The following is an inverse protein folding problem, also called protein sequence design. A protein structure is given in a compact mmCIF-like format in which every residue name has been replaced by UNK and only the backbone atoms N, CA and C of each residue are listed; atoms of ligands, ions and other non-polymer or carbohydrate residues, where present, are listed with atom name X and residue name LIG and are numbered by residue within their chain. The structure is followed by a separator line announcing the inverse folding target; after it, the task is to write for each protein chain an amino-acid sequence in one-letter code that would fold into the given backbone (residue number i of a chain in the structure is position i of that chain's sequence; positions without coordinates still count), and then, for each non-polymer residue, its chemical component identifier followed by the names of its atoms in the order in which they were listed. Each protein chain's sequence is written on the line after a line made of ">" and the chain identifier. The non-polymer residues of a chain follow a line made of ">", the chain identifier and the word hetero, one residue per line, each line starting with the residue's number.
data_IF_931006848414
#
_entry.id   IF_931006848414
#
_cell.length_a   1.000
_cell.length_b   1.000
_cell.length_c   1.000
_cell.angle_alpha   90.00
_cell.angle_beta   90.00
_cell.angle_gamma   90.00
#
_symmetry.space_group_name_H-M   'P 1'
#
loop_
_entity.id
_entity.type
_entity.pdbx_description
1 polymer ?
2 non-polymer ?
3 water ?
#
# COMPACT_ATOMS: atom_id res chain seq x y z
N UNK A 5 -11.09 12.85 16.14
CA UNK A 5 -12.03 12.64 15.02
C UNK A 5 -11.85 11.29 14.32
N UNK A 6 -11.38 10.28 15.03
CA UNK A 6 -11.24 8.95 14.46
C UNK A 6 -12.40 8.07 14.90
N UNK A 7 -13.07 7.44 13.94
CA UNK A 7 -14.10 6.47 14.27
C UNK A 7 -13.51 5.15 14.76
N UNK A 8 -12.30 4.80 14.32
CA UNK A 8 -11.64 3.57 14.75
C UNK A 8 -11.29 3.64 16.22
N UNK A 9 -11.67 2.63 16.99
CA UNK A 9 -11.44 2.74 18.42
C UNK A 9 -9.94 2.64 18.73
N UNK A 10 -9.58 3.04 19.96
CA UNK A 10 -8.18 3.19 20.33
C UNK A 10 -7.45 1.86 20.33
N UNK A 11 -8.09 0.80 20.83
CA UNK A 11 -7.44 -0.51 20.83
C UNK A 11 -7.09 -0.94 19.40
N UNK A 12 -8.01 -0.72 18.45
CA UNK A 12 -7.72 -1.05 17.06
C UNK A 12 -6.61 -0.16 16.49
N UNK A 13 -6.64 1.15 16.80
CA UNK A 13 -5.57 2.03 16.35
C UNK A 13 -4.21 1.51 16.79
N UNK A 14 -4.11 1.04 18.05
CA UNK A 14 -2.85 0.56 18.58
C UNK A 14 -2.41 -0.73 17.91
N UNK A 15 -3.35 -1.67 17.73
CA UNK A 15 -2.99 -2.96 17.15
C UNK A 15 -2.48 -2.81 15.72
N UNK A 16 -3.11 -1.95 14.92
CA UNK A 16 -2.75 -1.87 13.52
C UNK A 16 -1.63 -0.89 13.24
N UNK A 17 -1.44 0.13 14.07
CA UNK A 17 -0.53 1.22 13.72
C UNK A 17 0.32 1.72 14.90
N UNK A 18 -0.34 2.19 15.97
CA UNK A 18 0.37 3.00 16.95
C UNK A 18 1.35 2.16 17.77
N UNK A 19 0.96 0.93 18.12
CA UNK A 19 1.84 0.06 18.90
C UNK A 19 2.37 -1.11 18.10
N UNK A 20 2.14 -1.10 16.79
CA UNK A 20 2.61 -2.17 15.92
C UNK A 20 3.98 -1.78 15.38
N UNK A 21 4.89 -2.75 15.36
CA UNK A 21 6.28 -2.53 15.01
C UNK A 21 6.73 -3.61 14.04
N UNK A 22 7.81 -3.33 13.33
CA UNK A 22 8.40 -4.29 12.41
C UNK A 22 9.27 -5.25 13.21
N UNK A 23 9.01 -6.56 13.10
CA UNK A 23 9.73 -7.55 13.91
C UNK A 23 11.03 -7.95 13.22
N UNK A 24 12.12 -7.92 13.97
CA UNK A 24 13.41 -8.40 13.48
C UNK A 24 13.76 -9.78 14.01
N UNK A 25 12.99 -10.31 14.96
CA UNK A 25 13.15 -11.67 15.42
C UNK A 25 11.77 -12.27 15.60
N UNK A 26 11.68 -13.61 15.53
CA UNK A 26 10.39 -14.29 15.62
C UNK A 26 10.49 -15.51 16.53
N UNK A 27 9.40 -15.77 17.24
CA UNK A 27 9.22 -17.06 17.88
C UNK A 27 9.05 -18.13 16.81
N UNK A 28 9.53 -19.36 17.07
CA UNK A 28 9.45 -20.42 16.06
C UNK A 28 8.04 -20.99 15.86
N UNK A 29 7.09 -20.60 16.70
CA UNK A 29 5.74 -21.15 16.67
C UNK A 29 5.17 -21.19 15.26
N UNK A 30 4.78 -22.39 14.84
CA UNK A 30 4.16 -22.59 13.53
C UNK A 30 2.96 -21.67 13.34
N UNK A 31 2.87 -21.08 12.15
CA UNK A 31 1.72 -20.27 11.73
C UNK A 31 0.95 -21.07 10.69
N UNK A 32 -0.30 -21.39 11.00
CA UNK A 32 -1.06 -22.30 10.14
C UNK A 32 -1.65 -21.62 8.92
N UNK A 33 -2.00 -22.46 7.94
CA UNK A 33 -2.60 -21.93 6.72
C UNK A 33 -3.90 -21.19 7.01
N UNK A 34 -4.68 -21.70 7.97
CA UNK A 34 -5.98 -21.09 8.28
C UNK A 34 -5.81 -19.67 8.81
N UNK A 35 -4.71 -19.41 9.50
CA UNK A 35 -4.42 -18.05 9.97
C UNK A 35 -4.23 -17.11 8.80
N UNK A 36 -3.43 -17.52 7.81
CA UNK A 36 -3.22 -16.69 6.63
C UNK A 36 -4.51 -16.54 5.85
N UNK A 37 -5.31 -17.62 5.78
CA UNK A 37 -6.61 -17.55 5.13
C UNK A 37 -7.49 -16.47 5.76
N UNK A 38 -7.56 -16.42 7.09
CA UNK A 38 -8.37 -15.39 7.74
C UNK A 38 -7.86 -14.00 7.41
N UNK A 39 -6.54 -13.86 7.25
CA UNK A 39 -5.97 -12.55 6.98
C UNK A 39 -6.31 -12.11 5.56
N UNK A 40 -6.09 -12.99 4.58
CA UNK A 40 -6.47 -12.70 3.20
C UNK A 40 -7.97 -12.41 3.09
N UNK A 41 -8.80 -13.18 3.79
CA UNK A 41 -10.25 -12.97 3.70
C UNK A 41 -10.63 -11.55 4.14
N UNK A 42 -9.86 -10.97 5.07
CA UNK A 42 -10.13 -9.62 5.53
C UNK A 42 -9.64 -8.59 4.53
N UNK A 43 -8.35 -8.66 4.14
CA UNK A 43 -7.74 -7.56 3.39
C UNK A 43 -7.88 -7.68 1.88
N UNK A 44 -8.42 -8.80 1.38
CA UNK A 44 -8.69 -8.85 -0.06
C UNK A 44 -9.68 -7.79 -0.49
N UNK A 45 -10.47 -7.25 0.45
CA UNK A 45 -11.42 -6.21 0.09
C UNK A 45 -10.76 -4.87 -0.17
N UNK A 46 -9.55 -4.65 0.34
CA UNK A 46 -8.83 -3.42 0.07
C UNK A 46 -8.78 -3.11 -1.42
N UNK A 47 -9.03 -1.86 -1.81
CA UNK A 47 -9.27 -1.57 -3.23
C UNK A 47 -7.99 -1.49 -4.05
N UNK A 48 -8.11 -1.90 -5.30
CA UNK A 48 -7.07 -1.69 -6.30
C UNK A 48 -7.69 -1.11 -7.56
N UNK A 49 -6.85 -0.46 -8.36
CA UNK A 49 -7.25 0.15 -9.63
C UNK A 49 -7.96 -0.85 -10.53
N UNK A 51 -10.14 -2.85 -9.82
CA UNK A 51 -10.27 -4.12 -9.11
C UNK A 51 -9.24 -5.13 -9.57
N UNK A 52 -8.05 -4.68 -10.01
CA UNK A 52 -7.16 -5.58 -10.74
C UNK A 52 -6.33 -6.50 -9.84
N UNK A 53 -6.31 -6.26 -8.53
CA UNK A 53 -5.69 -7.13 -7.52
C UNK A 53 -4.61 -8.07 -8.06
N UNK A 54 -3.44 -7.56 -8.46
CA UNK A 54 -2.42 -8.41 -9.09
C UNK A 54 -1.55 -9.20 -8.13
N UNK A 56 0.14 -11.93 -5.99
CA UNK A 56 0.19 -13.38 -5.85
C UNK A 56 1.21 -13.71 -4.77
N UNK A 57 0.94 -14.75 -4.00
CA UNK A 57 1.70 -15.02 -2.78
C UNK A 57 2.16 -16.47 -2.79
N UNK A 58 3.45 -16.69 -2.49
CA UNK A 58 3.97 -18.02 -2.20
C UNK A 58 4.41 -18.02 -0.75
N UNK A 59 3.86 -18.93 0.04
CA UNK A 59 4.22 -19.09 1.45
C UNK A 59 5.42 -20.03 1.53
N UNK A 60 6.58 -19.48 1.89
CA UNK A 60 7.82 -20.25 1.95
C UNK A 60 7.91 -20.76 3.38
N UNK A 61 7.25 -21.89 3.62
CA UNK A 61 7.20 -22.39 5.00
C UNK A 61 8.27 -23.43 5.28
N UNK A 62 8.41 -24.44 4.42
CA UNK A 62 9.31 -25.55 4.70
C UNK A 62 10.76 -25.08 4.76
N UNK A 63 11.57 -25.81 5.55
CA UNK A 63 13.01 -25.52 5.60
C UNK A 63 13.62 -25.62 4.21
N UNK A 64 13.21 -26.63 3.44
CA UNK A 64 13.72 -26.81 2.09
C UNK A 64 13.53 -25.57 1.24
N UNK A 65 12.29 -25.06 1.15
CA UNK A 65 12.07 -23.87 0.35
C UNK A 65 12.75 -22.65 0.97
N UNK A 66 12.79 -22.57 2.31
CA UNK A 66 13.43 -21.44 2.94
C UNK A 66 14.91 -21.38 2.59
N UNK A 67 15.60 -22.53 2.58
CA UNK A 67 17.00 -22.51 2.20
C UNK A 67 17.17 -22.06 0.76
N UNK A 68 16.25 -22.46 -0.11
CA UNK A 68 16.30 -22.03 -1.50
C UNK A 68 16.04 -20.53 -1.62
N UNK A 69 15.15 -19.99 -0.77
CA UNK A 69 14.93 -18.55 -0.77
C UNK A 69 16.17 -17.81 -0.28
N UNK A 70 16.82 -18.34 0.75
CA UNK A 70 17.87 -17.59 1.45
C UNK A 70 19.07 -17.33 0.56
N UNK A 71 19.32 -18.17 -0.44
CA UNK A 71 20.44 -17.89 -1.33
C UNK A 71 20.24 -16.60 -2.10
N UNK A 72 19.01 -16.12 -2.23
CA UNK A 72 18.72 -14.91 -2.96
C UNK A 72 18.51 -13.69 -2.07
N UNK A 73 18.68 -13.86 -0.77
CA UNK A 73 18.48 -12.80 0.22
C UNK A 73 19.84 -12.21 0.59
N UNK A 74 19.91 -10.88 0.68
CA UNK A 74 21.18 -10.25 1.06
C UNK A 74 21.61 -10.70 2.45
N UNK A 75 22.94 -10.79 2.64
CA UNK A 75 23.50 -11.32 3.88
C UNK A 75 22.82 -10.73 5.12
N UNK A 76 22.67 -9.41 5.15
CA UNK A 76 22.18 -8.72 6.33
C UNK A 76 20.72 -9.00 6.66
N UNK A 77 19.99 -9.65 5.76
CA UNK A 77 18.60 -10.00 6.00
C UNK A 77 18.37 -11.49 6.23
N UNK A 78 19.40 -12.32 6.06
CA UNK A 78 19.22 -13.76 6.16
C UNK A 78 18.82 -14.18 7.58
N UNK A 79 19.37 -13.52 8.59
CA UNK A 79 19.02 -13.83 9.98
C UNK A 79 17.52 -13.77 10.20
N UNK A 80 16.89 -12.67 9.78
CA UNK A 80 15.45 -12.50 9.95
C UNK A 80 14.67 -13.52 9.12
N UNK A 81 15.02 -13.64 7.84
CA UNK A 81 14.26 -14.51 6.95
C UNK A 81 14.38 -15.97 7.37
N UNK A 82 15.52 -16.37 7.93
CA UNK A 82 15.72 -17.76 8.33
C UNK A 82 14.95 -18.12 9.59
N UNK A 83 14.77 -17.17 10.50
CA UNK A 83 14.15 -17.46 11.78
C UNK A 83 12.63 -17.28 11.78
N UNK A 84 12.07 -16.59 10.80
CA UNK A 84 10.62 -16.46 10.75
C UNK A 84 9.96 -17.83 10.58
N UNK A 85 8.88 -18.11 11.32
CA UNK A 85 8.15 -19.38 11.08
C UNK A 85 7.50 -19.45 9.71
N UNK A 86 7.24 -18.30 9.09
CA UNK A 86 6.58 -18.26 7.80
C UNK A 86 7.10 -17.04 7.05
N UNK A 87 7.38 -17.21 5.77
CA UNK A 87 7.80 -16.12 4.91
C UNK A 87 6.86 -16.09 3.71
N UNK A 88 6.29 -14.92 3.42
CA UNK A 88 5.44 -14.76 2.25
C UNK A 88 6.24 -14.01 1.19
N UNK A 89 6.28 -14.57 -0.04
CA UNK A 89 6.89 -13.90 -1.17
C UNK A 89 5.78 -13.36 -2.06
N UNK A 90 5.82 -12.05 -2.30
CA UNK A 90 4.79 -11.37 -3.07
C UNK A 90 5.31 -11.10 -4.47
N UNK A 91 4.48 -11.39 -5.48
CA UNK A 91 4.77 -11.07 -6.86
C UNK A 91 3.56 -10.41 -7.50
N UNK A 92 3.82 -9.56 -8.48
CA UNK A 92 2.78 -8.86 -9.22
C UNK A 92 2.50 -9.65 -10.49
N UNK A 93 1.24 -10.01 -10.69
CA UNK A 93 0.85 -10.76 -11.88
C UNK A 93 0.80 -9.82 -13.07
N UNK A 94 1.79 -9.95 -13.97
CA UNK A 94 1.84 -9.11 -15.17
C UNK A 94 0.75 -9.49 -16.16
N UNK A 95 0.13 -10.66 -16.01
CA UNK A 95 -1.00 -11.05 -16.83
C UNK A 95 -2.33 -10.64 -16.22
N UNK A 96 -2.33 -9.73 -15.24
CA UNK A 96 -3.58 -9.31 -14.61
C UNK A 96 -4.60 -8.78 -15.62
N UNK A 97 -4.21 -8.13 -16.72
CA UNK A 97 -5.26 -7.68 -17.67
C UNK A 97 -6.17 -8.80 -18.13
N UNK A 98 -5.64 -10.04 -18.28
CA UNK A 98 -6.48 -11.16 -18.69
C UNK A 98 -7.61 -11.44 -17.71
N UNK A 99 -7.49 -11.00 -16.46
CA UNK A 99 -8.50 -11.29 -15.45
C UNK A 99 -9.59 -10.21 -15.36
N UNK A 100 -9.45 -9.10 -16.07
CA UNK A 100 -10.34 -7.95 -15.92
C UNK A 100 -11.74 -8.21 -16.48
N UNK A 101 -11.88 -8.92 -17.60
CA UNK A 101 -13.24 -9.30 -18.05
C UNK A 101 -14.04 -9.94 -16.94
N UNK A 102 -13.36 -10.67 -16.06
CA UNK A 102 -14.02 -11.32 -14.94
C UNK A 102 -14.12 -10.39 -13.73
N UNK A 103 -13.03 -9.71 -13.38
CA UNK A 103 -12.97 -8.95 -12.13
C UNK A 103 -13.53 -7.55 -12.26
N UNK A 104 -13.45 -6.97 -13.45
CA UNK A 104 -13.98 -5.63 -13.72
C UNK A 104 -14.93 -5.74 -14.89
N UNK A 105 -16.05 -6.46 -14.71
CA UNK A 105 -16.81 -6.96 -15.88
C UNK A 105 -17.59 -5.89 -16.62
N UNK A 106 -17.97 -4.80 -15.97
CA UNK A 106 -18.82 -3.79 -16.61
C UNK A 106 -18.06 -2.93 -17.61
N UNK A 107 -16.74 -3.05 -17.71
CA UNK A 107 -15.92 -2.31 -18.66
C UNK A 107 -15.10 -3.31 -19.44
N UNK A 108 -15.68 -3.91 -20.49
CA UNK A 108 -15.01 -5.03 -21.15
C UNK A 108 -13.70 -4.67 -21.82
N UNK A 109 -13.49 -3.40 -22.18
CA UNK A 109 -12.25 -2.97 -22.82
C UNK A 109 -11.20 -2.49 -21.83
N UNK A 110 -11.46 -2.64 -20.53
CA UNK A 110 -10.51 -2.18 -19.52
C UNK A 110 -9.10 -2.70 -19.79
N UNK A 111 -8.98 -3.98 -20.11
CA UNK A 111 -7.66 -4.59 -20.24
C UNK A 111 -6.79 -3.88 -21.27
N UNK A 112 -7.40 -3.26 -22.28
CA UNK A 112 -6.60 -2.57 -23.30
C UNK A 112 -5.91 -1.32 -22.78
N UNK A 113 -6.27 -0.85 -21.58
CA UNK A 113 -5.50 0.21 -20.95
C UNK A 113 -4.06 -0.21 -20.68
N UNK A 114 -3.78 -1.52 -20.69
CA UNK A 114 -2.46 -2.04 -20.33
C UNK A 114 -1.78 -2.71 -21.51
N UNK A 115 -2.09 -2.24 -22.73
CA UNK A 115 -1.46 -2.78 -23.93
C UNK A 115 0.04 -2.59 -23.90
N UNK A 116 0.50 -1.43 -23.41
CA UNK A 116 1.91 -1.11 -23.34
C UNK A 116 2.55 -1.87 -22.18
N UNK A 117 3.72 -2.45 -22.42
CA UNK A 117 4.35 -3.31 -21.41
C UNK A 117 4.74 -2.52 -20.16
N UNK A 118 5.28 -1.31 -20.34
CA UNK A 118 5.65 -0.51 -19.18
C UNK A 118 4.41 -0.11 -18.38
N UNK A 119 3.38 0.36 -19.07
CA UNK A 119 2.14 0.69 -18.36
C UNK A 119 1.62 -0.51 -17.57
N UNK A 120 1.67 -1.69 -18.17
CA UNK A 120 1.19 -2.89 -17.52
C UNK A 120 2.06 -3.24 -16.30
N UNK A 121 3.38 -3.24 -16.47
CA UNK A 121 4.27 -3.54 -15.35
C UNK A 121 4.10 -2.52 -14.23
N UNK A 122 4.07 -1.23 -14.59
CA UNK A 122 3.96 -0.21 -13.56
C UNK A 122 2.66 -0.35 -12.78
N UNK A 123 1.57 -0.69 -13.47
CA UNK A 123 0.29 -0.83 -12.78
C UNK A 123 0.29 -2.07 -11.90
N UNK A 124 0.84 -3.17 -12.40
CA UNK A 124 0.89 -4.40 -11.61
C UNK A 124 1.67 -4.17 -10.31
N UNK A 125 2.79 -3.47 -10.39
CA UNK A 125 3.62 -3.28 -9.20
C UNK A 125 2.97 -2.29 -8.24
N UNK A 126 2.44 -1.19 -8.76
CA UNK A 126 1.81 -0.20 -7.91
C UNK A 126 0.66 -0.81 -7.11
N UNK A 127 -0.21 -1.60 -7.77
CA UNK A 127 -1.34 -2.15 -7.02
C UNK A 127 -0.92 -3.32 -6.13
N UNK A 128 0.15 -4.04 -6.49
CA UNK A 128 0.67 -5.05 -5.56
C UNK A 128 1.30 -4.41 -4.34
N UNK A 129 1.85 -3.19 -4.50
CA UNK A 129 2.35 -2.43 -3.35
C UNK A 129 1.20 -1.97 -2.48
N UNK A 130 0.13 -1.47 -3.08
CA UNK A 130 -1.10 -1.19 -2.33
C UNK A 130 -1.51 -2.40 -1.52
N UNK A 131 -1.59 -3.56 -2.19
CA UNK A 131 -2.01 -4.78 -1.50
C UNK A 131 -1.03 -5.19 -0.41
N UNK A 132 0.27 -4.92 -0.60
CA UNK A 132 1.22 -5.21 0.46
C UNK A 132 0.92 -4.38 1.70
N UNK A 133 0.56 -3.11 1.51
CA UNK A 133 0.15 -2.30 2.64
C UNK A 133 -1.06 -2.86 3.36
N UNK A 134 -2.08 -3.27 2.59
CA UNK A 134 -3.22 -3.95 3.19
C UNK A 134 -2.76 -5.22 3.90
N UNK A 135 -1.84 -5.97 3.28
CA UNK A 135 -1.43 -7.25 3.84
C UNK A 135 -0.69 -7.06 5.15
N UNK A 136 0.17 -6.04 5.21
CA UNK A 136 0.85 -5.74 6.47
C UNK A 136 -0.17 -5.45 7.56
N UNK A 137 -1.16 -4.60 7.27
CA UNK A 137 -2.21 -4.32 8.25
C UNK A 137 -2.96 -5.60 8.61
N UNK A 138 -3.21 -6.45 7.61
CA UNK A 138 -3.91 -7.70 7.88
C UNK A 138 -3.12 -8.64 8.78
N UNK A 139 -1.81 -8.74 8.55
CA UNK A 139 -0.97 -9.57 9.42
C UNK A 139 -1.08 -9.10 10.86
N UNK A 140 -1.01 -7.78 11.08
CA UNK A 140 -1.21 -7.24 12.42
C UNK A 140 -2.64 -7.50 12.91
N UNK A 141 -3.62 -7.39 12.01
CA UNK A 141 -5.00 -7.68 12.42
C UNK A 141 -5.14 -9.10 12.92
N UNK A 142 -4.34 -10.02 12.39
CA UNK A 142 -4.33 -11.41 12.80
C UNK A 142 -3.55 -11.68 14.07
N UNK A 143 -3.16 -10.62 14.79
CA UNK A 143 -2.37 -10.79 16.00
C UNK A 143 -0.92 -11.16 15.78
N UNK A 144 -0.42 -11.05 14.55
CA UNK A 144 0.94 -11.42 14.22
C UNK A 144 1.81 -10.17 14.02
N UNK A 145 3.09 -10.39 13.75
CA UNK A 145 4.01 -9.32 13.43
C UNK A 145 4.51 -9.51 12.00
N UNK A 146 4.65 -8.41 11.27
CA UNK A 146 5.16 -8.43 9.91
C UNK A 146 6.58 -7.90 9.90
N UNK A 147 7.41 -8.51 9.06
CA UNK A 147 8.76 -8.04 8.86
C UNK A 147 9.07 -7.98 7.39
N UNK A 148 8.68 -6.88 6.73
CA UNK A 148 8.90 -6.77 5.29
C UNK A 148 10.38 -6.67 4.97
N UNK A 149 10.74 -7.19 3.79
CA UNK A 149 12.13 -7.28 3.37
C UNK A 149 12.23 -6.91 1.89
N UNK A 150 13.07 -5.92 1.57
CA UNK A 150 13.33 -5.56 0.19
C UNK A 150 14.74 -5.93 -0.27
N UNK A 151 15.64 -6.24 0.65
CA UNK A 151 17.01 -6.58 0.28
C UNK A 151 17.18 -8.01 -0.18
N UNK A 152 16.79 -8.29 -1.42
CA UNK A 152 16.92 -9.61 -2.01
C UNK A 152 17.02 -9.45 -3.52
N UNK A 153 17.34 -10.55 -4.21
CA UNK A 153 17.45 -10.52 -5.66
C UNK A 153 16.15 -11.00 -6.28
N UNK A 154 15.35 -10.09 -6.88
CA UNK A 154 14.04 -10.49 -7.39
C UNK A 154 14.10 -11.56 -8.47
N UNK A 155 15.04 -11.46 -9.41
CA UNK A 155 15.11 -12.46 -10.48
C UNK A 155 15.39 -13.85 -9.92
N UNK A 156 16.35 -13.95 -8.99
CA UNK A 156 16.62 -15.25 -8.39
C UNK A 156 15.40 -15.85 -7.71
N UNK A 157 14.64 -15.03 -7.00
CA UNK A 157 13.45 -15.53 -6.33
C UNK A 157 12.39 -15.96 -7.33
N UNK A 158 12.25 -15.19 -8.42
CA UNK A 158 11.33 -15.56 -9.50
C UNK A 158 11.64 -16.95 -10.02
N UNK A 159 12.92 -17.21 -10.32
CA UNK A 159 13.29 -18.51 -10.85
C UNK A 159 12.95 -19.64 -9.88
N UNK A 160 13.14 -19.41 -8.57
CA UNK A 160 12.92 -20.47 -7.58
C UNK A 160 11.45 -20.80 -7.41
N UNK A 161 10.58 -19.79 -7.31
CA UNK A 161 9.22 -20.00 -6.83
C UNK A 161 8.12 -19.63 -7.83
N UNK A 162 8.46 -18.93 -8.92
CA UNK A 162 7.45 -18.63 -9.94
C UNK A 162 8.01 -18.95 -11.32
N UNK A 163 8.68 -20.09 -11.49
CA UNK A 163 9.44 -20.32 -12.72
C UNK A 163 8.53 -20.32 -13.94
N UNK A 164 8.93 -19.57 -14.96
CA UNK A 164 8.17 -19.43 -16.18
C UNK A 164 6.86 -18.70 -16.06
N UNK A 165 6.53 -18.09 -14.83
CA UNK A 165 5.25 -17.39 -14.73
C UNK A 165 5.42 -15.91 -15.07
N UNK A 166 4.39 -15.28 -15.66
CA UNK A 166 4.49 -13.85 -16.01
C UNK A 166 4.24 -12.95 -14.79
N UNK A 167 5.24 -12.88 -13.92
CA UNK A 167 5.11 -12.11 -12.69
C UNK A 167 6.37 -11.26 -12.51
N UNK A 168 6.29 -10.35 -11.55
CA UNK A 168 7.41 -9.53 -11.12
C UNK A 168 7.49 -9.67 -9.61
N UNK A 169 8.54 -10.31 -9.10
CA UNK A 169 8.64 -10.48 -7.66
C UNK A 169 8.94 -9.14 -7.02
N UNK A 170 8.13 -8.75 -6.03
CA UNK A 170 8.22 -7.41 -5.49
C UNK A 170 8.63 -7.35 -4.02
N UNK A 171 8.35 -8.36 -3.22
CA UNK A 171 8.56 -8.16 -1.78
C UNK A 171 8.58 -9.50 -1.06
N UNK A 172 9.28 -9.51 0.08
CA UNK A 172 9.31 -10.63 1.01
C UNK A 172 8.77 -10.13 2.34
N UNK A 173 7.92 -10.92 2.99
CA UNK A 173 7.35 -10.53 4.27
C UNK A 173 7.50 -11.67 5.27
N UNK A 174 8.37 -11.47 6.26
CA UNK A 174 8.47 -12.38 7.38
C UNK A 174 7.23 -12.26 8.26
N UNK A 175 6.68 -13.39 8.66
CA UNK A 175 5.43 -13.43 9.41
C UNK A 175 5.61 -14.34 10.63
N UNK A 176 5.22 -13.85 11.79
CA UNK A 176 5.20 -14.71 12.97
C UNK A 176 4.89 -13.92 14.22
N UNK A 177 4.86 -14.65 15.34
CA UNK A 177 4.88 -13.99 16.64
C UNK A 177 6.28 -13.45 16.92
N UNK A 178 6.39 -12.28 17.53
CA UNK A 178 7.71 -11.68 17.71
C UNK A 178 8.55 -12.48 18.69
N UNK A 179 9.86 -12.45 18.45
CA UNK A 179 10.80 -13.11 19.32
C UNK A 179 11.29 -12.14 20.37
N UNK A 180 12.20 -12.59 21.24
CA UNK A 180 12.80 -11.65 22.20
C UNK A 180 13.62 -10.61 21.47
N UNK A 181 13.55 -9.37 21.96
CA UNK A 181 14.32 -8.27 21.39
C UNK A 181 14.00 -8.07 19.91
N UNK A 182 12.71 -8.17 19.57
CA UNK A 182 12.33 -8.09 18.16
C UNK A 182 12.32 -6.66 17.64
N UNK A 183 12.23 -5.67 18.52
CA UNK A 183 11.98 -4.29 18.13
C UNK A 183 13.03 -3.37 18.73
N UNK A 184 13.54 -2.45 17.92
CA UNK A 184 14.36 -1.35 18.41
C UNK A 184 13.50 -0.10 18.56
N UNK A 185 14.11 0.99 19.01
CA UNK A 185 13.37 2.22 19.25
C UNK A 185 12.68 2.68 17.98
N UNK A 186 11.47 3.20 18.13
CA UNK A 186 10.76 3.76 16.99
C UNK A 186 11.58 4.88 16.38
N UNK A 187 11.65 4.92 15.07
CA UNK A 187 12.38 5.97 14.38
C UNK A 187 11.47 7.16 14.11
N UNK A 188 12.05 8.30 13.71
CA UNK A 188 11.24 9.50 13.47
C UNK A 188 10.25 9.30 12.32
N UNK A 189 9.22 10.13 12.33
CA UNK A 189 8.31 10.27 11.22
C UNK A 189 8.25 11.75 10.86
N UNK A 190 8.16 12.06 9.58
CA UNK A 190 8.07 13.45 9.16
C UNK A 190 6.88 14.12 9.82
N UNK A 191 7.02 15.41 10.11
CA UNK A 191 5.92 16.18 10.62
C UNK A 191 4.83 16.32 9.58
N UNK A 192 3.59 16.48 10.05
CA UNK A 192 2.47 16.78 9.15
C UNK A 192 2.83 17.90 8.20
N UNK A 193 3.42 18.97 8.72
CA UNK A 193 3.71 20.15 7.92
C UNK A 193 4.78 19.88 6.86
N UNK A 194 5.58 18.83 7.02
CA UNK A 194 6.53 18.45 6.00
C UNK A 194 5.91 17.62 4.88
N UNK A 195 4.75 17.03 5.11
CA UNK A 195 4.16 16.07 4.19
C UNK A 195 2.98 16.65 3.44
N UNK A 196 2.16 17.47 4.10
CA UNK A 196 0.87 17.89 3.58
C UNK A 196 0.84 19.41 3.46
N UNK A 197 0.33 19.91 2.35
CA UNK A 197 -0.01 21.32 2.23
C UNK A 197 -1.32 21.45 1.48
N UNK A 198 -1.88 22.66 1.50
CA UNK A 198 -3.23 22.92 0.98
C UNK A 198 -3.17 24.01 -0.08
N UNK A 199 -4.07 23.91 -1.07
CA UNK A 199 -4.19 24.96 -2.08
C UNK A 199 -5.67 25.27 -2.39
N UNK B 5 -9.68 -16.42 13.83
CA UNK B 5 -8.32 -16.21 14.37
C UNK B 5 -7.80 -14.79 14.17
N UNK B 6 -8.70 -13.81 14.15
CA UNK B 6 -8.31 -12.40 14.01
C UNK B 6 -8.37 -11.71 15.37
N UNK B 7 -7.32 -10.97 15.71
CA UNK B 7 -7.33 -10.17 16.94
C UNK B 7 -8.14 -8.89 16.78
N UNK B 8 -8.15 -8.30 15.60
CA UNK B 8 -8.91 -7.09 15.37
C UNK B 8 -10.41 -7.38 15.51
N UNK B 9 -11.11 -6.58 16.31
CA UNK B 9 -12.52 -6.90 16.55
C UNK B 9 -13.37 -6.64 15.30
N UNK B 10 -14.57 -7.25 15.29
CA UNK B 10 -15.39 -7.25 14.09
C UNK B 10 -15.79 -5.85 13.65
N UNK B 11 -16.10 -4.96 14.59
CA UNK B 11 -16.53 -3.62 14.19
C UNK B 11 -15.38 -2.88 13.48
N UNK B 12 -14.15 -3.06 13.97
CA UNK B 12 -13.01 -2.46 13.30
C UNK B 12 -12.77 -3.12 11.94
N UNK B 13 -12.97 -4.45 11.86
CA UNK B 13 -12.84 -5.15 10.59
C UNK B 13 -13.80 -4.58 9.56
N UNK B 14 -15.04 -4.29 9.99
CA UNK B 14 -16.06 -3.77 9.07
C UNK B 14 -15.71 -2.36 8.62
N UNK B 15 -15.37 -1.49 9.58
CA UNK B 15 -15.07 -0.10 9.25
C UNK B 15 -13.93 0.01 8.22
N UNK B 16 -12.87 -0.78 8.41
CA UNK B 16 -11.67 -0.60 7.60
C UNK B 16 -11.71 -1.39 6.30
N UNK B 17 -12.38 -2.54 6.28
CA UNK B 17 -12.30 -3.44 5.14
C UNK B 17 -13.66 -4.00 4.71
N UNK B 18 -14.35 -4.73 5.59
CA UNK B 18 -15.45 -5.59 5.15
C UNK B 18 -16.65 -4.79 4.68
N UNK B 19 -16.97 -3.70 5.38
CA UNK B 19 -18.10 -2.85 4.99
C UNK B 19 -17.64 -1.52 4.42
N UNK B 20 -16.35 -1.35 4.14
CA UNK B 20 -15.84 -0.15 3.51
C UNK B 20 -15.84 -0.29 2.00
N UNK B 21 -16.23 0.78 1.31
CA UNK B 21 -16.43 0.76 -0.12
C UNK B 21 -15.85 2.02 -0.74
N UNK B 22 -15.56 1.94 -2.04
CA UNK B 22 -15.07 3.09 -2.78
C UNK B 22 -16.24 4.00 -3.14
N UNK B 23 -16.15 5.28 -2.76
CA UNK B 23 -17.27 6.20 -2.92
C UNK B 23 -17.21 6.87 -4.28
N UNK B 24 -18.34 6.86 -4.99
CA UNK B 24 -18.45 7.49 -6.30
C UNK B 24 -19.16 8.83 -6.24
N UNK B 25 -19.82 9.16 -5.14
CA UNK B 25 -20.45 10.45 -4.91
C UNK B 25 -20.16 10.87 -3.48
N UNK B 26 -20.17 12.18 -3.25
CA UNK B 26 -19.81 12.71 -1.93
C UNK B 26 -20.81 13.76 -1.47
N UNK B 27 -21.03 13.81 -0.16
CA UNK B 27 -21.67 14.97 0.42
C UNK B 27 -20.73 16.16 0.35
N UNK B 28 -21.25 17.37 0.17
CA UNK B 28 -20.40 18.56 0.04
C UNK B 28 -19.82 19.02 1.37
N UNK B 29 -20.19 18.38 2.48
CA UNK B 29 -19.74 18.78 3.80
C UNK B 29 -18.23 18.95 3.88
N UNK B 30 -17.80 20.14 4.33
CA UNK B 30 -16.37 20.44 4.47
C UNK B 30 -15.65 19.41 5.35
N UNK B 31 -14.46 18.99 4.92
CA UNK B 31 -13.59 18.11 5.70
C UNK B 31 -12.46 18.96 6.27
N UNK B 32 -12.37 19.02 7.61
CA UNK B 32 -11.44 19.94 8.24
C UNK B 32 -10.00 19.48 8.20
N UNK B 33 -9.08 20.46 8.25
CA UNK B 33 -7.66 20.13 8.31
C UNK B 33 -7.34 19.26 9.51
N UNK B 34 -8.00 19.52 10.65
CA UNK B 34 -7.77 18.74 11.86
C UNK B 34 -8.13 17.28 11.65
N UNK B 35 -9.15 17.02 10.84
CA UNK B 35 -9.52 15.65 10.48
C UNK B 35 -8.38 14.97 9.73
N UNK B 36 -7.82 15.64 8.71
CA UNK B 36 -6.75 15.00 7.96
C UNK B 36 -5.50 14.84 8.82
N UNK B 37 -5.23 15.81 9.70
CA UNK B 37 -4.11 15.65 10.63
C UNK B 37 -4.27 14.39 11.47
N UNK B 38 -5.47 14.14 12.00
CA UNK B 38 -5.65 12.96 12.84
C UNK B 38 -5.43 11.68 12.05
N UNK B 39 -5.81 11.67 10.78
CA UNK B 39 -5.59 10.49 9.93
C UNK B 39 -4.11 10.27 9.69
N UNK B 40 -3.40 11.34 9.29
CA UNK B 40 -1.95 11.23 9.11
C UNK B 40 -1.26 10.80 10.40
N UNK B 41 -1.69 11.34 11.53
CA UNK B 41 -1.03 10.98 12.79
C UNK B 41 -1.16 9.49 13.09
N UNK B 42 -2.21 8.85 12.60
CA UNK B 42 -2.41 7.42 12.80
C UNK B 42 -1.59 6.59 11.82
N UNK B 43 -1.70 6.89 10.52
CA UNK B 43 -1.12 6.01 9.50
C UNK B 43 0.32 6.35 9.13
N UNK B 44 0.86 7.49 9.59
CA UNK B 44 2.29 7.73 9.38
C UNK B 44 3.14 6.62 9.98
N UNK B 45 2.62 5.88 10.95
CA UNK B 45 3.41 4.82 11.57
C UNK B 45 3.59 3.62 10.65
N UNK B 46 2.70 3.43 9.69
CA UNK B 46 2.81 2.32 8.77
C UNK B 46 4.16 2.27 8.08
N UNK B 47 4.76 1.09 8.02
CA UNK B 47 6.19 1.01 7.68
C UNK B 47 6.49 1.16 6.20
N UNK B 48 7.65 1.77 5.93
CA UNK B 48 8.22 1.85 4.60
C UNK B 48 9.68 1.41 4.64
N UNK B 49 10.20 1.06 3.45
CA UNK B 49 11.58 0.61 3.32
C UNK B 49 12.57 1.65 3.85
N UNK B 51 12.46 3.26 6.38
CA UNK B 51 11.70 4.37 6.96
C UNK B 51 11.68 5.58 6.03
N UNK B 52 11.74 5.35 4.71
CA UNK B 52 11.94 6.43 3.73
C UNK B 52 10.68 7.26 3.43
N UNK B 53 9.50 6.83 3.86
CA UNK B 53 8.23 7.56 3.79
C UNK B 53 8.24 8.69 2.74
N UNK B 54 8.20 8.35 1.44
CA UNK B 54 8.31 9.37 0.39
C UNK B 54 7.02 10.08 0.06
N UNK B 56 4.18 12.61 -0.38
CA UNK B 56 3.84 14.01 -0.15
C UNK B 56 2.43 14.23 -0.64
N UNK B 57 1.70 15.14 0.02
CA UNK B 57 0.27 15.32 -0.20
C UNK B 57 -0.03 16.79 -0.43
N UNK B 58 -0.84 17.08 -1.44
CA UNK B 58 -1.41 18.41 -1.62
C UNK B 58 -2.92 18.26 -1.50
N UNK B 59 -3.50 18.98 -0.55
CA UNK B 59 -4.95 19.03 -0.37
C UNK B 59 -5.55 20.07 -1.30
N UNK B 60 -6.27 19.62 -2.32
CA UNK B 60 -6.84 20.49 -3.36
C UNK B 60 -8.23 20.91 -2.85
N UNK B 61 -8.26 22.00 -2.08
CA UNK B 61 -9.48 22.44 -1.40
C UNK B 61 -10.26 23.49 -2.17
N UNK B 62 -9.60 24.59 -2.55
CA UNK B 62 -10.27 25.70 -3.21
C UNK B 62 -10.84 25.29 -4.56
N UNK B 63 -11.98 25.90 -4.91
CA UNK B 63 -12.55 25.70 -6.26
C UNK B 63 -11.53 26.05 -7.33
N UNK B 64 -10.70 27.08 -7.08
CA UNK B 64 -9.70 27.47 -8.07
C UNK B 64 -8.75 26.32 -8.36
N UNK B 65 -8.14 25.76 -7.31
CA UNK B 65 -7.20 24.67 -7.54
C UNK B 65 -7.93 23.41 -8.03
N UNK B 66 -9.18 23.21 -7.62
CA UNK B 66 -9.89 22.04 -8.10
C UNK B 66 -10.14 22.14 -9.61
N UNK B 67 -10.46 23.34 -10.11
CA UNK B 67 -10.61 23.51 -11.55
C UNK B 67 -9.27 23.29 -12.26
N UNK B 68 -8.18 23.74 -11.65
CA UNK B 68 -6.86 23.51 -12.23
C UNK B 68 -6.54 22.02 -12.29
N UNK B 69 -6.89 21.28 -11.24
CA UNK B 69 -6.71 19.83 -11.24
C UNK B 69 -7.58 19.16 -12.30
N UNK B 70 -8.85 19.57 -12.39
CA UNK B 70 -9.79 18.85 -13.25
C UNK B 70 -9.39 18.86 -14.71
N UNK B 71 -8.65 19.87 -15.16
CA UNK B 71 -8.22 19.89 -16.55
C UNK B 71 -7.29 18.72 -16.88
N UNK B 72 -6.74 18.03 -15.89
CA UNK B 72 -5.83 16.91 -16.11
C UNK B 72 -6.46 15.57 -15.77
N UNK B 73 -7.71 15.56 -15.36
CA UNK B 73 -8.45 14.38 -14.98
C UNK B 73 -9.21 13.88 -16.20
N UNK B 74 -9.20 12.56 -16.43
CA UNK B 74 -9.96 12.01 -17.56
C UNK B 74 -11.46 12.29 -17.38
N UNK B 75 -12.13 12.57 -18.50
CA UNK B 75 -13.50 13.07 -18.43
C UNK B 75 -14.38 12.19 -17.56
N UNK B 76 -14.23 10.87 -17.66
CA UNK B 76 -15.05 9.95 -16.90
C UNK B 76 -14.83 9.99 -15.40
N UNK B 77 -13.82 10.70 -14.92
CA UNK B 77 -13.55 10.84 -13.50
C UNK B 77 -13.85 12.23 -12.97
N UNK B 78 -14.26 13.17 -13.84
CA UNK B 78 -14.38 14.56 -13.42
C UNK B 78 -15.55 14.77 -12.48
N UNK B 79 -16.64 14.04 -12.67
CA UNK B 79 -17.78 14.07 -11.76
C UNK B 79 -17.34 13.86 -10.31
N UNK B 80 -16.67 12.73 -10.05
CA UNK B 80 -16.28 12.40 -8.68
C UNK B 80 -15.30 13.44 -8.13
N UNK B 81 -14.27 13.76 -8.91
CA UNK B 81 -13.23 14.67 -8.43
C UNK B 81 -13.82 16.04 -8.14
N UNK B 82 -14.75 16.50 -8.99
CA UNK B 82 -15.33 17.82 -8.82
C UNK B 82 -16.24 17.88 -7.59
N UNK B 83 -16.98 16.80 -7.33
CA UNK B 83 -17.94 16.83 -6.24
C UNK B 83 -17.35 16.50 -4.88
N UNK B 84 -16.17 15.91 -4.83
CA UNK B 84 -15.57 15.61 -3.54
C UNK B 84 -15.31 16.90 -2.78
N UNK B 85 -15.65 16.96 -1.49
CA UNK B 85 -15.31 18.16 -0.71
C UNK B 85 -13.82 18.32 -0.52
N UNK B 86 -13.04 17.25 -0.63
CA UNK B 86 -11.60 17.34 -0.47
C UNK B 86 -10.94 16.31 -1.38
N UNK B 87 -9.86 16.72 -2.03
CA UNK B 87 -9.11 15.86 -2.94
C UNK B 87 -7.64 15.91 -2.53
N UNK B 88 -7.04 14.75 -2.31
CA UNK B 88 -5.62 14.65 -1.97
C UNK B 88 -4.86 14.22 -3.20
N UNK B 89 -3.83 14.99 -3.58
CA UNK B 89 -2.94 14.59 -4.65
C UNK B 89 -1.65 14.08 -4.03
N UNK B 90 -1.31 12.83 -4.31
CA UNK B 90 -0.13 12.19 -3.75
C UNK B 90 0.98 12.17 -4.78
N UNK B 91 2.20 12.51 -4.33
CA UNK B 91 3.39 12.42 -5.13
C UNK B 91 4.51 11.76 -4.33
N UNK B 92 5.37 11.04 -5.05
CA UNK B 92 6.53 10.41 -4.45
C UNK B 92 7.70 11.37 -4.51
N UNK B 93 8.35 11.58 -3.37
CA UNK B 93 9.47 12.53 -3.28
C UNK B 93 10.72 11.84 -3.78
N UNK B 94 11.17 12.21 -4.98
CA UNK B 94 12.38 11.59 -5.53
C UNK B 94 13.64 12.01 -4.77
N UNK B 95 13.57 13.04 -3.94
CA UNK B 95 14.70 13.42 -3.11
C UNK B 95 14.61 12.82 -1.71
N UNK B 96 13.80 11.77 -1.53
CA UNK B 96 13.69 11.17 -0.22
C UNK B 96 15.04 10.75 0.35
N UNK B 97 16.01 10.34 -0.48
CA UNK B 97 17.31 9.95 0.11
C UNK B 97 17.89 11.01 1.01
N UNK B 98 17.66 12.30 0.70
CA UNK B 98 18.22 13.36 1.53
C UNK B 98 17.64 13.39 2.93
N UNK B 99 16.49 12.76 3.16
CA UNK B 99 15.87 12.68 4.49
C UNK B 99 16.37 11.51 5.31
N UNK B 100 17.11 10.59 4.72
CA UNK B 100 17.47 9.35 5.40
C UNK B 100 18.47 9.58 6.53
N UNK B 101 19.39 10.55 6.44
CA UNK B 101 20.25 10.82 7.60
C UNK B 101 19.46 11.05 8.87
N UNK B 102 18.30 11.72 8.81
CA UNK B 102 17.55 11.90 10.04
C UNK B 102 16.47 10.86 10.26
N UNK B 103 15.89 10.29 9.19
CA UNK B 103 14.82 9.32 9.33
C UNK B 103 15.32 7.90 9.55
N UNK B 104 16.50 7.56 9.02
CA UNK B 104 17.11 6.24 9.19
C UNK B 104 18.52 6.43 9.70
N UNK B 105 18.66 7.00 10.91
CA UNK B 105 19.93 7.66 11.27
C UNK B 105 21.06 6.72 11.63
N UNK B 106 20.78 5.44 11.91
CA UNK B 106 21.81 4.51 12.34
C UNK B 106 22.51 3.82 11.17
N UNK B 107 22.14 4.15 9.94
CA UNK B 107 22.81 3.67 8.74
C UNK B 107 23.16 4.88 7.88
N UNK B 108 24.29 5.53 8.15
CA UNK B 108 24.55 6.84 7.53
C UNK B 108 24.74 6.78 6.02
N UNK B 109 25.01 5.61 5.46
CA UNK B 109 25.17 5.46 4.02
C UNK B 109 23.87 5.01 3.35
N UNK B 110 22.77 4.99 4.10
CA UNK B 110 21.52 4.51 3.54
C UNK B 110 21.17 5.24 2.25
N UNK B 111 21.33 6.57 2.27
CA UNK B 111 20.95 7.36 1.10
C UNK B 111 21.61 6.85 -0.17
N UNK B 112 22.81 6.26 -0.05
CA UNK B 112 23.57 5.87 -1.23
C UNK B 112 23.06 4.58 -1.86
N UNK B 113 22.18 3.86 -1.18
CA UNK B 113 21.49 2.76 -1.81
C UNK B 113 20.68 3.22 -3.01
N UNK B 114 20.44 4.53 -3.14
CA UNK B 114 19.56 5.04 -4.17
C UNK B 114 20.27 6.06 -5.06
N UNK B 115 21.56 5.83 -5.30
CA UNK B 115 22.29 6.69 -6.23
C UNK B 115 21.80 6.50 -7.66
N UNK B 116 21.36 5.31 -8.02
CA UNK B 116 20.85 5.08 -9.37
C UNK B 116 19.45 5.71 -9.50
N UNK B 117 19.25 6.49 -10.56
CA UNK B 117 17.99 7.21 -10.72
C UNK B 117 16.80 6.26 -10.86
N UNK B 118 16.98 5.18 -11.62
CA UNK B 118 15.87 4.23 -11.78
C UNK B 118 15.52 3.56 -10.46
N UNK B 119 16.54 3.14 -9.70
CA UNK B 119 16.28 2.51 -8.40
C UNK B 119 15.64 3.50 -7.44
N UNK B 120 16.06 4.77 -7.50
CA UNK B 120 15.50 5.78 -6.63
C UNK B 120 14.04 6.01 -6.95
N UNK B 121 13.72 6.17 -8.24
CA UNK B 121 12.34 6.39 -8.66
C UNK B 121 11.48 5.19 -8.27
N UNK B 122 11.97 3.98 -8.55
CA UNK B 122 11.17 2.79 -8.30
C UNK B 122 10.91 2.60 -6.81
N UNK B 123 11.90 2.92 -5.98
CA UNK B 123 11.67 2.85 -4.53
C UNK B 123 10.72 3.93 -4.07
N UNK B 124 10.84 5.14 -4.64
CA UNK B 124 9.94 6.22 -4.22
C UNK B 124 8.50 5.87 -4.56
N UNK B 125 8.25 5.35 -5.77
CA UNK B 125 6.88 5.06 -6.18
C UNK B 125 6.33 3.89 -5.38
N UNK B 126 7.14 2.84 -5.18
CA UNK B 126 6.68 1.65 -4.47
C UNK B 126 6.27 1.99 -3.04
N UNK B 127 7.12 2.74 -2.31
CA UNK B 127 6.79 3.05 -0.93
C UNK B 127 5.69 4.10 -0.83
N UNK B 128 5.55 4.98 -1.83
CA UNK B 128 4.41 5.88 -1.83
C UNK B 128 3.12 5.12 -2.10
N UNK B 129 3.17 4.06 -2.89
CA UNK B 129 1.99 3.23 -3.09
C UNK B 129 1.63 2.48 -1.81
N UNK B 130 2.64 1.92 -1.14
CA UNK B 130 2.46 1.36 0.19
C UNK B 130 1.75 2.35 1.10
N UNK B 131 2.24 3.58 1.15
CA UNK B 131 1.64 4.59 2.01
C UNK B 131 0.22 4.94 1.56
N UNK B 132 -0.05 4.86 0.27
CA UNK B 132 -1.43 5.08 -0.20
C UNK B 132 -2.34 4.01 0.37
N UNK B 133 -1.85 2.78 0.47
CA UNK B 133 -2.62 1.74 1.13
C UNK B 133 -2.96 2.10 2.55
N UNK B 134 -1.95 2.52 3.32
CA UNK B 134 -2.18 3.00 4.69
C UNK B 134 -3.17 4.16 4.70
N UNK B 135 -2.98 5.11 3.79
CA UNK B 135 -3.82 6.31 3.77
C UNK B 135 -5.28 5.96 3.52
N UNK B 136 -5.54 5.05 2.59
CA UNK B 136 -6.92 4.64 2.34
C UNK B 136 -7.53 4.08 3.62
N UNK B 137 -6.80 3.17 4.29
CA UNK B 137 -7.28 2.64 5.56
C UNK B 137 -7.45 3.75 6.59
N UNK B 138 -6.54 4.72 6.57
CA UNK B 138 -6.63 5.81 7.52
C UNK B 138 -7.85 6.68 7.28
N UNK B 139 -8.16 6.94 6.01
CA UNK B 139 -9.36 7.71 5.69
C UNK B 139 -10.59 7.02 6.24
N UNK B 140 -10.68 5.71 6.02
CA UNK B 140 -11.79 4.93 6.56
C UNK B 140 -11.79 4.95 8.09
N UNK B 141 -10.60 4.88 8.69
CA UNK B 141 -10.50 4.99 10.15
C UNK B 141 -11.05 6.32 10.65
N UNK B 142 -10.92 7.38 9.87
CA UNK B 142 -11.47 8.68 10.23
C UNK B 142 -12.97 8.80 10.03
N UNK B 143 -13.65 7.68 9.74
CA UNK B 143 -15.08 7.72 9.46
C UNK B 143 -15.46 8.29 8.11
N UNK B 144 -14.51 8.44 7.20
CA UNK B 144 -14.76 9.00 5.87
C UNK B 144 -14.71 7.92 4.81
N UNK B 145 -15.01 8.31 3.57
CA UNK B 145 -14.91 7.41 2.44
C UNK B 145 -13.78 7.86 1.53
N UNK B 146 -13.06 6.88 0.97
CA UNK B 146 -11.96 7.15 0.04
C UNK B 146 -12.40 6.80 -1.37
N UNK B 147 -12.01 7.64 -2.33
CA UNK B 147 -12.26 7.35 -3.73
C UNK B 147 -11.01 7.58 -4.56
N UNK B 148 -10.13 6.57 -4.58
CA UNK B 148 -8.87 6.71 -5.33
C UNK B 148 -9.14 6.79 -6.83
N UNK B 149 -8.28 7.55 -7.51
CA UNK B 149 -8.42 7.83 -8.93
C UNK B 149 -7.04 7.76 -9.57
N UNK B 150 -6.88 6.88 -10.56
CA UNK B 150 -5.67 6.81 -11.35
C UNK B 150 -5.84 7.38 -12.76
N UNK B 151 -7.08 7.60 -13.20
CA UNK B 151 -7.32 8.16 -14.52
C UNK B 151 -7.12 9.65 -14.64
N UNK B 152 -5.85 10.05 -14.69
CA UNK B 152 -5.45 11.45 -14.84
C UNK B 152 -4.08 11.47 -15.48
N UNK B 153 -3.65 12.68 -15.85
CA UNK B 153 -2.37 12.92 -16.51
C UNK B 153 -1.36 13.39 -15.46
N UNK B 154 -0.43 12.53 -15.02
CA UNK B 154 0.46 12.93 -13.92
C UNK B 154 1.34 14.10 -14.25
N UNK B 155 1.73 14.23 -15.53
CA UNK B 155 2.61 15.31 -15.93
C UNK B 155 1.93 16.66 -15.78
N UNK B 156 0.68 16.77 -16.20
CA UNK B 156 -0.06 18.01 -16.03
C UNK B 156 -0.29 18.36 -14.58
N UNK B 157 -0.58 17.35 -13.75
CA UNK B 157 -0.79 17.61 -12.33
C UNK B 157 0.52 18.07 -11.67
N UNK B 158 1.64 17.49 -12.10
CA UNK B 158 2.95 17.92 -11.61
C UNK B 158 3.19 19.38 -11.94
N UNK B 159 3.03 19.76 -13.21
CA UNK B 159 3.21 21.15 -13.60
C UNK B 159 2.33 22.07 -12.77
N UNK B 160 1.11 21.62 -12.48
CA UNK B 160 0.12 22.47 -11.84
C UNK B 160 0.40 22.67 -10.36
N UNK B 161 0.73 21.60 -9.63
CA UNK B 161 0.81 21.69 -8.18
C UNK B 161 2.19 21.43 -7.59
N UNK B 162 3.13 20.87 -8.36
CA UNK B 162 4.47 20.64 -7.85
C UNK B 162 5.52 21.22 -8.78
N UNK B 163 5.29 22.41 -9.34
CA UNK B 163 6.21 22.91 -10.38
C UNK B 163 7.64 22.96 -9.85
N UNK B 164 8.57 22.49 -10.68
CA UNK B 164 9.98 22.47 -10.32
C UNK B 164 10.32 21.56 -9.16
N UNK B 165 9.38 20.65 -8.74
CA UNK B 165 9.87 19.87 -7.61
C UNK B 165 10.28 18.47 -8.05
N UNK B 166 11.24 17.86 -7.35
CA UNK B 166 11.70 16.51 -7.72
C UNK B 166 10.75 15.43 -7.20
N UNK B 167 9.55 15.39 -7.75
CA UNK B 167 8.53 14.44 -7.32
C UNK B 167 8.00 13.68 -8.53
N UNK B 168 7.24 12.63 -8.23
CA UNK B 168 6.53 11.84 -9.22
C UNK B 168 5.09 11.72 -8.75
N UNK B 169 4.18 12.42 -9.43
CA UNK B 169 2.78 12.39 -9.04
C UNK B 169 2.24 10.99 -9.26
N UNK B 170 1.64 10.41 -8.24
CA UNK B 170 1.24 9.01 -8.32
C UNK B 170 -0.25 8.79 -8.23
N UNK B 171 -1.00 9.65 -7.55
CA UNK B 171 -2.36 9.26 -7.22
C UNK B 171 -3.19 10.48 -6.85
N UNK B 172 -4.49 10.34 -7.08
CA UNK B 172 -5.51 11.30 -6.63
C UNK B 172 -6.47 10.52 -5.74
N UNK B 173 -6.80 11.08 -4.58
CA UNK B 173 -7.74 10.43 -3.64
C UNK B 173 -8.84 11.42 -3.30
N UNK B 174 -10.07 11.13 -3.74
CA UNK B 174 -11.23 11.87 -3.28
C UNK B 174 -11.56 11.48 -1.85
N UNK B 175 -11.84 12.47 -1.01
CA UNK B 175 -12.10 12.25 0.41
C UNK B 175 -13.39 12.96 0.81
N UNK B 176 -14.25 12.26 1.53
CA UNK B 176 -15.46 12.90 1.99
C UNK B 176 -16.44 11.91 2.59
N UNK B 177 -17.54 12.47 3.11
CA UNK B 177 -18.67 11.61 3.44
C UNK B 177 -19.39 11.22 2.15
N UNK B 178 -19.87 9.98 2.05
CA UNK B 178 -20.49 9.54 0.79
C UNK B 178 -21.78 10.29 0.51
N UNK B 179 -22.07 10.48 -0.77
CA UNK B 179 -23.31 11.09 -1.18
C UNK B 179 -24.37 10.04 -1.45
N UNK B 180 -25.47 10.45 -2.08
CA UNK B 180 -26.48 9.46 -2.48
C UNK B 180 -25.94 8.54 -3.56
N UNK B 181 -26.30 7.26 -3.46
CA UNK B 181 -25.96 6.29 -4.50
C UNK B 181 -24.44 6.25 -4.71
N UNK B 182 -23.68 6.39 -3.61
CA UNK B 182 -22.23 6.47 -3.73
C UNK B 182 -21.60 5.13 -4.10
N UNK B 183 -22.28 4.02 -3.83
CA UNK B 183 -21.68 2.70 -3.90
C UNK B 183 -22.41 1.81 -4.90
N UNK B 184 -21.65 1.16 -5.76
CA UNK B 184 -22.12 0.10 -6.64
C UNK B 184 -21.92 -1.26 -5.96
N UNK B 185 -22.51 -2.30 -6.53
CA UNK B 185 -22.38 -3.63 -5.97
C UNK B 185 -20.90 -4.03 -5.90
N UNK B 186 -20.53 -4.72 -4.83
CA UNK B 186 -19.17 -5.22 -4.69
C UNK B 186 -18.79 -6.08 -5.88
N UNK B 187 -17.59 -5.88 -6.41
CA UNK B 187 -17.09 -6.71 -7.50
C UNK B 187 -16.37 -7.93 -6.93
N UNK B 188 -16.05 -8.90 -7.80
CA UNK B 188 -15.42 -10.14 -7.32
C UNK B 188 -14.03 -9.91 -6.75
N UNK B 189 -13.69 -10.74 -5.77
CA UNK B 189 -12.31 -10.90 -5.33
C UNK B 189 -11.85 -12.31 -5.67
N UNK B 190 -10.57 -12.43 -6.03
CA UNK B 190 -10.02 -13.75 -6.31
C UNK B 190 -10.10 -14.64 -5.07
N UNK B 191 -10.32 -15.93 -5.30
CA UNK B 191 -10.29 -16.87 -4.20
C UNK B 191 -8.89 -17.03 -3.61
N UNK B 192 -8.85 -17.34 -2.32
CA UNK B 192 -7.56 -17.59 -1.65
C UNK B 192 -6.69 -18.54 -2.47
N UNK B 193 -7.28 -19.65 -2.95
CA UNK B 193 -6.51 -20.66 -3.67
C UNK B 193 -5.98 -20.16 -4.99
N UNK B 194 -6.58 -19.10 -5.55
CA UNK B 194 -6.06 -18.47 -6.75
C UNK B 194 -4.89 -17.53 -6.46
N UNK B 195 -4.72 -17.10 -5.22
CA UNK B 195 -3.78 -16.04 -4.87
C UNK B 195 -2.56 -16.59 -4.12
N UNK B 196 -2.77 -17.57 -3.26
CA UNK B 196 -1.76 -18.06 -2.31
C UNK B 196 -1.48 -19.53 -2.58
N UNK B 197 -0.21 -19.92 -2.50
CA UNK B 197 0.16 -21.32 -2.49
C UNK B 197 1.33 -21.49 -1.50
N UNK B 198 1.55 -22.73 -1.07
CA UNK B 198 2.57 -23.01 -0.06
C UNK B 198 3.65 -23.93 -0.61
N UNK B 199 4.86 -23.80 -0.07
CA UNK B 199 5.97 -24.65 -0.47
C UNK B 199 6.87 -24.96 0.73
#
# INVERSE_FOLDING_TARGET
>A
XAGHPLALDEAAQDLLFREARTANTFAPTHIGDEHIEAIYDLVKWGPTSXNQQPXRVVLVRSDESRRALLQHVLEGNRDKVASAPLVAVLAADLSFPDTLPRLFPHAPNARHAYADENARRESAVFNTALQLGYFIIGIRAGGLAAGPIAGFDPEGVHKEFFPGEPVLVTSIVNIGYPGPDAFSARLPRLGYREVVRSV
>B
XAGHPLALDEAAQDLLFREARTANTFAPTHIGDEHIEAIYDLVKWGPTSXNQQPXRVVLVRSDESRRALLQHVLEGNRDKVASAPLVAVLAADLSFPDTLPRLFPHAPNARHAYADENARRESAVFNTALQLGYFIIGIRAGGLAAGPIAGFDPEGVHKEFFPGEPVLVTSIVNIGYPGPDAFSARLPRLGYREVVRSV
#
